data_IF_047529249361
#
_entry.id   IF_047529249361
#
_cell.length_a   1.000
_cell.length_b   1.000
_cell.length_c   1.000
_cell.angle_alpha   90.00
_cell.angle_beta   90.00
_cell.angle_gamma   90.00
#
_symmetry.space_group_name_H-M   'P 1'
#
loop_
_entity.id
_entity.type
_entity.pdbx_description
1 polymer ?
#
# COMPACT_ATOMS: atom_id res chain seq x y z
N UNK A 1 7.62 11.14 11.81
CA UNK A 1 7.39 11.56 10.98
C UNK A 1 7.23 10.82 9.53
N UNK A 2 6.45 10.51 8.75
CA UNK A 2 5.95 9.81 8.28
C UNK A 2 6.22 10.13 6.52
N UNK A 3 5.96 9.41 5.10
CA UNK A 3 5.80 9.85 3.94
C UNK A 3 4.26 10.50 3.75
N UNK A 4 4.84 11.50 2.18
CA UNK A 4 3.70 11.59 1.81
C UNK A 4 2.74 10.65 0.60
N UNK A 5 3.62 9.41 0.45
CA UNK A 5 3.27 8.26 -0.32
C UNK A 5 1.96 7.43 0.57
N UNK A 6 1.11 6.60 0.01
CA UNK A 6 0.16 5.79 0.61
C UNK A 6 1.31 4.40 0.90
N UNK A 7 2.25 3.89 -0.26
CA UNK A 7 2.58 2.69 0.13
C UNK A 7 4.02 3.21 1.23
N UNK A 8 4.83 3.88 1.09
CA UNK A 8 5.77 4.13 2.13
C UNK A 8 5.30 4.51 3.69
N UNK A 9 4.03 5.28 3.50
CA UNK A 9 3.55 5.17 4.83
C UNK A 9 2.83 3.99 5.29
N UNK A 10 1.88 3.51 5.05
CA UNK A 10 1.72 2.10 4.77
C UNK A 10 3.05 1.13 5.88
N UNK A 11 4.05 0.94 4.92
CA UNK A 11 5.86 0.36 4.97
C UNK A 11 5.91 0.89 6.02
N UNK A 12 5.69 1.74 7.14
CA UNK A 12 6.05 2.46 8.00
C UNK A 12 5.50 2.11 9.46
N UNK A 13 3.97 1.71 9.52
CA UNK A 13 3.09 1.60 10.51
C UNK A 13 3.38 0.78 11.52
N UNK A 14 4.22 -0.63 10.81
CA UNK A 14 4.98 -1.33 11.67
C UNK A 14 5.66 -0.80 13.03
N UNK A 15 6.99 0.35 12.46
CA UNK A 15 7.33 0.98 13.54
C UNK A 15 6.40 1.86 14.49
N UNK A 16 5.42 2.39 14.32
CA UNK A 16 4.44 2.72 15.17
C UNK A 16 4.11 1.84 16.11
N UNK A 17 3.27 1.04 15.42
CA UNK A 17 2.99 -0.43 16.14
C UNK A 17 4.11 -0.85 17.49
N UNK A 18 5.30 -1.29 16.79
CA UNK A 18 6.19 -1.90 17.56
C UNK A 18 6.59 -0.98 19.05
N UNK A 19 6.69 0.66 18.68
CA UNK A 19 6.73 1.60 19.43
C UNK A 19 5.88 1.68 20.48
N UNK A 20 4.52 1.50 19.94
CA UNK A 20 3.17 1.72 21.23
C UNK A 20 3.34 0.02 21.74
N UNK A 21 3.86 -0.87 21.17
CA UNK A 21 3.80 -1.94 21.94
C UNK A 21 4.92 -1.75 23.37
N UNK A 22 6.26 -1.09 22.52
CA UNK A 22 7.32 -1.36 23.92
C UNK A 22 6.96 0.14 25.18
N UNK A 23 6.25 0.56 24.81
CA UNK A 23 5.60 1.94 25.69
C UNK A 23 4.07 1.65 25.63
N UNK A 24 3.57 1.01 26.74
CA UNK A 24 2.01 0.71 26.50
C UNK A 24 1.32 2.38 26.95
N UNK A 25 2.20 2.88 27.90
CA UNK A 25 0.91 4.39 28.38
C UNK A 25 1.69 5.59 27.28
N UNK A 26 2.34 5.29 26.35
CA UNK A 26 2.72 6.45 25.58
C UNK A 26 1.51 6.56 24.38
N UNK A 27 1.69 8.31 24.15
CA UNK A 27 0.70 8.56 22.38
C UNK A 27 1.81 8.99 21.93
N UNK A 28 1.27 8.57 20.37
CA UNK A 28 2.02 9.26 19.28
C UNK A 28 1.27 10.21 18.67
N UNK A 29 2.32 11.63 18.52
CA UNK A 29 1.86 12.29 17.33
C UNK A 29 2.35 11.72 15.33
N UNK A 30 1.78 11.95 14.78
CA UNK A 30 2.17 11.89 13.40
C UNK A 30 2.13 12.25 12.41
N UNK A 31 3.17 12.96 11.55
CA UNK A 31 3.32 13.77 10.89
C UNK A 31 3.68 13.38 9.10
N UNK A 32 2.26 13.41 8.24
CA UNK A 32 2.45 12.69 7.05
C UNK A 32 1.95 13.56 6.17
N UNK A 33 1.50 13.54 4.87
CA UNK A 33 0.85 13.61 3.58
C UNK A 33 -0.29 13.56 4.29
N UNK A 34 -1.10 14.24 3.15
CA UNK A 34 -2.50 14.86 3.62
C UNK A 34 -2.93 13.66 3.16
N UNK A 35 -3.08 12.95 1.88
CA UNK A 35 -3.84 11.65 1.14
C UNK A 35 -3.54 10.40 2.39
N UNK A 36 -2.42 10.35 3.37
CA UNK A 36 -2.11 9.47 4.55
C UNK A 36 -2.63 9.76 5.81
N UNK A 37 -3.58 10.65 6.04
CA UNK A 37 -4.21 11.10 7.19
C UNK A 37 -5.23 10.32 7.81
N UNK A 38 -5.66 9.90 7.55
CA UNK A 38 -7.03 8.74 7.28
C UNK A 38 -6.23 7.24 8.27
N UNK A 39 -5.14 6.49 7.08
CA UNK A 39 -4.12 5.61 8.24
C UNK A 39 -4.53 5.67 9.39
N UNK A 40 -3.92 7.04 9.91
CA UNK A 40 -3.80 6.48 11.69
C UNK A 40 -4.83 7.13 12.09
N UNK A 41 -6.06 7.22 11.78
CA UNK A 41 -7.49 7.73 12.46
C UNK A 41 -7.78 6.68 13.50
N UNK A 42 -7.71 5.14 12.97
CA UNK A 42 -8.68 4.31 14.23
C UNK A 42 -7.85 4.05 15.25
N UNK A 43 -6.29 4.26 14.86
CA UNK A 43 -5.30 4.05 16.21
C UNK A 43 -5.67 5.00 17.59
N UNK A 44 -6.10 4.30 18.58
CA UNK A 44 -6.80 5.02 19.63
C UNK A 44 -5.36 5.72 20.46
N UNK A 45 -4.36 5.07 20.04
CA UNK A 45 -2.92 5.76 20.49
C UNK A 45 -2.10 6.60 19.98
N UNK A 46 -2.79 7.23 18.82
CA UNK A 46 -2.72 8.16 18.34
C UNK A 46 -3.37 9.52 18.04
N UNK A 47 -2.73 10.50 19.18
CA UNK A 47 -3.42 11.72 19.85
C UNK A 47 -3.58 12.99 18.59
N UNK A 48 -2.91 13.05 18.01
CA UNK A 48 -2.53 14.18 17.16
C UNK A 48 -2.20 13.13 15.76
N UNK A 49 -2.73 13.72 14.03
CA UNK A 49 -1.91 13.69 13.01
C UNK A 49 -1.67 15.27 12.29
N UNK A 50 -0.72 15.47 11.99
CA UNK A 50 -0.53 16.74 11.13
C UNK A 50 -0.02 16.10 9.81
N UNK A 51 -0.85 17.05 8.97
CA UNK A 51 -1.12 17.04 7.54
C UNK A 51 0.13 18.21 6.96
N UNK A 52 0.96 17.70 6.40
CA UNK A 52 2.12 17.77 5.73
C UNK A 52 1.95 18.70 4.24
N UNK A 53 1.02 19.71 4.12
CA UNK A 53 0.65 19.80 2.95
C UNK A 53 1.61 20.81 2.51
N UNK A 54 2.11 20.25 0.78
CA UNK A 54 3.50 21.19 0.22
C UNK A 54 2.88 22.92 0.62
N UNK A 55 3.67 23.69 1.51
CA UNK A 55 3.52 24.72 1.08
C UNK A 55 4.82 25.87 0.67
N UNK A 56 4.39 26.83 -0.23
CA UNK A 56 5.43 28.17 -0.90
C UNK A 56 6.72 28.30 0.10
N UNK A 57 7.57 28.53 -0.35
CA UNK A 57 9.06 28.51 0.36
C UNK A 57 9.09 27.52 1.82
N UNK A 58 8.65 26.32 1.21
CA UNK A 58 8.89 25.50 3.01
C UNK A 58 7.98 25.52 3.63
N UNK A 59 7.25 26.39 3.82
CA UNK A 59 6.03 26.99 4.85
C UNK A 59 5.51 25.73 5.81
N UNK A 60 5.37 24.74 5.43
CA UNK A 60 4.73 23.61 6.06
C UNK A 60 5.87 22.90 7.49
N UNK A 61 7.25 23.14 7.10
CA UNK A 61 7.96 22.56 8.03
C UNK A 61 7.83 23.67 9.11
N UNK A 62 7.88 24.89 8.48
CA UNK A 62 7.57 25.85 9.84
C UNK A 62 6.38 25.75 10.80
N UNK A 63 5.45 25.58 9.79
CA UNK A 63 4.35 24.95 10.64
C UNK A 63 4.31 23.97 11.33
N UNK A 64 4.91 22.90 10.93
CA UNK A 64 4.98 21.89 12.10
C UNK A 64 6.31 22.00 12.78
N UNK A 65 7.21 22.87 12.81
CA UNK A 65 8.01 23.21 14.20
C UNK A 65 7.31 23.89 14.91
N UNK A 66 6.44 24.88 14.79
CA UNK A 66 5.67 25.91 15.39
C UNK A 66 4.70 24.82 16.54
N UNK A 67 4.37 23.81 15.72
CA UNK A 67 3.37 22.74 16.69
C UNK A 67 4.27 21.69 17.12
N UNK A 68 5.64 21.68 16.92
CA UNK A 68 6.20 20.79 17.91
C UNK A 68 7.07 21.13 18.93
N UNK A 69 7.95 22.30 19.04
CA UNK A 69 8.97 23.42 19.53
C UNK A 69 8.71 23.15 21.08
N UNK A 70 7.22 23.26 21.40
CA UNK A 70 6.53 23.74 22.76
C UNK A 70 6.44 22.25 23.11
N UNK A 71 6.82 21.11 22.41
CA UNK A 71 6.52 19.60 23.44
C UNK A 71 7.66 19.32 23.79
N UNK A 72 8.42 18.44 24.80
CA UNK A 72 9.31 17.34 24.52
C UNK A 72 9.54 16.39 24.61
N UNK A 73 9.45 15.77 23.52
CA UNK A 73 9.72 14.62 23.17
C UNK A 73 10.45 13.22 23.59
N UNK A 74 9.54 12.14 23.73
CA UNK A 74 10.62 11.43 24.84
C UNK A 74 11.22 10.86 23.47
N UNK A 75 10.24 10.58 22.24
CA UNK A 75 11.09 9.52 20.83
C UNK A 75 10.35 10.62 20.06
N UNK A 76 11.74 10.71 18.71
CA UNK A 76 11.28 11.37 17.71
C UNK A 76 11.76 10.72 16.35
N UNK A 77 11.04 9.96 15.74
CA UNK A 77 11.36 9.02 14.55
C UNK A 77 11.25 9.49 13.28
N UNK A 78 12.39 10.37 12.95
CA UNK A 78 12.14 10.67 11.23
C UNK A 78 12.82 10.04 10.10
N UNK A 79 11.31 9.50 9.51
CA UNK A 79 11.32 8.93 7.87
C UNK A 79 11.60 9.53 6.86
N UNK A 80 11.62 10.93 6.52
CA UNK A 80 12.32 11.62 6.00
C UNK A 80 13.30 12.45 6.19
N UNK A 81 14.10 12.13 7.14
CA UNK A 81 15.35 12.75 7.17
C UNK A 81 15.77 14.37 7.10
N UNK A 82 14.46 14.95 7.63
CA UNK A 82 14.30 16.76 7.76
C UNK A 82 15.20 16.72 8.88
N UNK A 83 15.77 18.47 8.41
CA UNK A 83 16.45 19.37 9.46
C UNK A 83 15.66 19.49 10.63
N UNK A 84 13.94 19.57 10.31
CA UNK A 84 13.33 19.71 11.47
C UNK A 84 13.47 18.41 13.21
N UNK A 85 13.83 17.43 12.81
CA UNK A 85 13.65 16.65 13.88
C UNK A 85 15.34 17.17 14.42
N UNK A 86 15.71 17.69 14.03
CA UNK A 86 16.80 18.41 14.94
C UNK A 86 16.60 19.45 15.82
N UNK A 87 15.52 20.36 15.08
CA UNK A 87 15.02 21.50 15.98
C UNK A 87 14.08 21.64 16.95
N UNK A 88 13.60 19.95 17.31
CA UNK A 88 12.80 20.41 18.48
C UNK A 88 13.53 19.46 19.79
N UNK A 89 13.08 19.64 20.88
CA UNK A 89 13.09 19.51 21.97
C UNK A 89 13.19 17.72 21.93
N UNK A 90 14.03 16.83 22.45
CA UNK A 90 14.15 15.23 22.61
C UNK A 90 14.60 14.81 23.34
N UNK A 91 14.52 13.56 23.93
CA UNK A 91 15.49 12.89 24.56
C UNK A 91 16.19 11.32 23.89
N UNK A 92 15.25 11.18 22.75
CA UNK A 92 15.82 10.11 21.57
C UNK A 92 15.20 10.53 20.39
N UNK A 93 16.31 10.06 19.29
CA UNK A 93 16.12 10.54 18.15
C UNK A 93 16.65 9.75 16.98
N UNK A 94 15.38 8.93 16.16
CA UNK A 94 16.50 8.31 15.46
C UNK A 94 15.48 8.47 13.56
N UNK A 95 16.89 8.52 13.04
CA UNK A 95 16.34 9.49 11.70
C UNK A 95 16.84 8.10 10.53
N UNK A 96 16.07 7.93 9.50
CA UNK A 96 15.89 6.89 8.49
C UNK A 96 17.35 7.68 7.96
N UNK A 97 18.07 6.45 7.34
CA UNK A 97 19.20 6.92 6.24
C UNK A 97 19.26 5.80 5.10
N UNK A 98 19.55 6.51 4.05
CA UNK A 98 18.90 5.80 2.92
C UNK A 98 19.96 4.84 2.55
N UNK A 99 19.83 3.62 2.27
CA UNK A 99 20.94 3.03 1.90
C UNK A 99 20.72 2.55 0.32
N UNK A 100 21.71 1.84 -0.09
CA UNK A 100 21.68 1.34 -1.66
C UNK A 100 21.75 -0.12 -1.06
N UNK A 101 21.04 -0.77 -0.15
CA UNK A 101 21.40 -2.09 0.14
C UNK A 101 20.34 -2.64 -0.51
N UNK A 102 20.14 -3.81 -1.34
CA UNK A 102 19.51 -3.86 -1.82
C UNK A 102 18.07 -4.93 -0.95
N UNK A 103 17.83 -4.57 -0.25
CA UNK A 103 16.98 -4.96 0.96
C UNK A 103 15.57 -4.34 0.89
N UNK A 104 14.69 -5.41 1.13
CA UNK A 104 13.29 -4.92 1.38
C UNK A 104 13.11 -3.05 2.60
N UNK A 105 12.10 -2.70 1.96
CA UNK A 105 11.76 -1.60 2.80
C UNK A 105 11.64 -1.68 4.29
N UNK A 106 10.59 -2.42 4.55
CA UNK A 106 10.24 -2.81 5.71
C UNK A 106 11.76 -2.84 6.74
N UNK A 107 12.53 -4.30 5.74
CA UNK A 107 13.83 -3.93 6.83
C UNK A 107 14.51 -2.58 6.88
N UNK A 108 14.48 -1.67 5.76
CA UNK A 108 15.26 -0.71 5.66
C UNK A 108 14.79 0.30 6.84
N UNK A 109 13.70 -0.21 7.17
CA UNK A 109 12.71 0.53 8.46
C UNK A 109 12.81 0.23 10.10
N UNK A 110 13.13 -1.21 9.91
CA UNK A 110 13.56 -1.51 10.99
C UNK A 110 14.75 -1.28 11.84
N UNK A 111 15.86 -1.00 10.84
CA UNK A 111 16.90 -0.55 10.76
C UNK A 111 17.46 1.04 11.76
N UNK A 112 16.24 1.78 11.52
CA UNK A 112 16.16 2.95 11.68
C UNK A 112 15.89 2.91 13.23
N UNK A 113 14.93 1.94 14.10
CA UNK A 113 15.71 1.51 15.85
C UNK A 113 16.47 0.28 16.00
N UNK A 114 17.25 -0.04 15.04
CA UNK A 114 18.46 -1.04 15.63
C UNK A 114 17.64 -2.24 15.71
N UNK A 115 16.69 -2.53 15.16
CA UNK A 115 15.36 -3.93 15.13
C UNK A 115 16.67 -4.55 14.29
N UNK A 116 17.17 -6.39 14.64
CA UNK A 116 17.28 -7.08 13.86
C UNK A 116 16.20 -7.93 13.04
N UNK A 117 15.16 -8.00 13.45
CA UNK A 117 13.58 -8.20 13.19
C UNK A 117 12.82 -6.82 12.77
N UNK A 118 12.67 -6.76 11.46
CA UNK A 118 11.52 -5.94 11.33
C UNK A 118 10.06 -5.89 11.65
N UNK A 119 9.66 -4.79 12.22
CA UNK A 119 8.01 -4.83 12.92
C UNK A 119 7.36 -5.16 11.41
N UNK A 120 6.37 -6.01 10.85
CA UNK A 120 5.10 -6.02 9.98
C UNK A 120 4.57 -4.61 10.07
N UNK A 121 4.21 -4.51 9.04
CA UNK A 121 2.95 -2.88 8.43
C UNK A 121 1.63 -3.85 8.92
N UNK A 122 1.17 -2.60 9.67
CA UNK A 122 -0.36 -2.63 10.59
C UNK A 122 -1.30 -1.62 10.56
N UNK A 123 -2.19 -2.22 9.79
CA UNK A 123 -3.47 -1.23 9.42
C UNK A 123 -4.27 -0.98 10.71
N UNK A 124 -4.81 -0.54 11.45
CA UNK A 124 -5.66 -0.20 12.52
C UNK A 124 -7.41 -0.08 12.14
N UNK A 125 -8.19 -0.84 12.27
CA UNK A 125 -9.52 -0.61 11.64
C UNK A 125 -10.25 -0.34 13.07
N UNK A 126 -11.66 0.34 12.48
CA UNK A 126 -12.68 0.65 13.65
C UNK A 126 -13.39 0.08 13.42
N UNK A 127 -14.97 -0.30 14.27
CA UNK A 127 -16.02 -1.06 14.35
C UNK A 127 -17.02 0.10 13.30
N UNK A 128 -16.68 1.06 13.18
CA UNK A 128 -17.69 2.10 12.03
C UNK A 128 -16.86 1.65 10.48
N UNK A 129 -15.55 1.47 10.00
CA UNK A 129 -15.15 0.95 8.88
C UNK A 129 -15.61 -0.36 8.69
N UNK A 130 -15.60 -1.42 9.59
CA UNK A 130 -15.98 -2.78 9.73
C UNK A 130 -17.36 -3.11 9.40
N UNK A 131 -18.37 -2.15 9.90
CA UNK A 131 -19.91 -2.14 9.86
C UNK A 131 -20.08 -1.57 8.36
N UNK A 132 -19.39 -0.60 7.82
CA UNK A 132 -19.59 0.29 6.63
C UNK A 132 -18.81 -0.79 5.11
N UNK A 133 -17.91 -1.34 5.25
CA UNK A 133 -17.38 -2.45 4.55
C UNK A 133 -18.22 -3.85 4.26
N UNK A 134 -18.95 -4.11 5.30
CA UNK A 134 -19.90 -5.07 5.31
C UNK A 134 -20.98 -4.81 4.37
N UNK A 135 -21.47 -3.32 3.91
CA UNK A 135 -22.07 -2.79 3.12
C UNK A 135 -21.61 -2.62 1.80
N UNK A 136 -20.56 -2.01 1.72
CA UNK A 136 -20.50 -2.11 0.59
C UNK A 136 -19.54 -3.49 -0.33
N UNK A 137 -18.91 -4.28 0.48
CA UNK A 137 -18.44 -5.58 -0.29
C UNK A 137 -19.24 -6.63 0.33
N UNK A 138 -20.29 -7.32 0.01
CA UNK A 138 -21.35 -8.40 0.41
C UNK A 138 -20.52 -9.62 0.84
N UNK A 139 -21.56 -10.83 1.59
CA UNK A 139 -20.34 -11.89 1.95
C UNK A 139 -20.53 -12.96 0.78
N UNK A 140 -19.69 -13.69 0.16
CA UNK A 140 -19.15 -14.72 -0.44
C UNK A 140 -17.75 -14.26 -1.20
N UNK A 141 -17.27 -14.41 -2.36
CA UNK A 141 -15.40 -15.35 -2.58
C UNK A 141 -16.18 -13.51 -2.96
N UNK A 142 -14.80 -13.04 -3.46
CA UNK A 142 -14.31 -11.73 -4.18
C UNK A 142 -13.15 -11.69 -4.12
N UNK A 143 -12.82 -11.07 -5.02
CA UNK A 143 -11.11 -10.35 -6.10
C UNK A 143 -11.25 -9.36 -5.89
N UNK A 144 -10.63 -9.04 -5.63
CA UNK A 144 -9.57 -7.48 -5.04
C UNK A 144 -8.86 -7.39 -6.00
N UNK A 145 -8.78 -6.08 -6.90
CA UNK A 145 -8.26 -5.68 -8.09
C UNK A 145 -7.78 -3.95 -8.08
N UNK A 146 -6.63 -3.89 -7.72
CA UNK A 146 -6.11 -3.10 -8.23
C UNK A 146 -5.07 -2.00 -9.29
N UNK A 147 -6.15 -1.69 -10.14
CA UNK A 147 -5.72 -1.35 -11.32
C UNK A 147 -4.78 -0.43 -11.81
N UNK A 148 -5.04 0.40 -10.87
CA UNK A 148 -4.15 1.97 -10.82
C UNK A 148 -2.88 1.93 -10.00
N UNK A 149 -1.98 3.30 -10.54
CA UNK A 149 -0.45 3.46 -9.92
C UNK A 149 -0.60 4.95 -9.96
N UNK A 150 0.09 5.31 -9.24
CA UNK A 150 0.91 6.92 -9.13
C UNK A 150 1.45 7.41 -10.53
N UNK A 151 1.92 6.05 -11.15
CA UNK A 151 2.09 6.29 -12.76
C UNK A 151 1.87 5.36 -13.80
N UNK A 152 1.46 6.04 -14.62
CA UNK A 152 0.63 5.12 -15.78
C UNK A 152 2.48 4.05 -16.63
N UNK A 153 3.58 4.29 -15.99
CA UNK A 153 4.59 3.07 -16.31
C UNK A 153 3.91 1.85 -15.48
N UNK A 154 4.01 1.66 -14.38
CA UNK A 154 3.26 0.85 -13.68
C UNK A 154 2.15 -0.08 -13.79
N UNK A 155 1.06 0.35 -14.56
CA UNK A 155 0.13 0.20 -14.85
C UNK A 155 -0.41 -1.26 -15.84
N UNK A 156 -0.32 -2.23 -15.37
CA UNK A 156 -0.85 -2.98 -16.22
C UNK A 156 -2.11 -3.13 -17.04
N UNK A 157 -2.03 -3.58 -18.58
CA UNK A 157 -3.25 -3.32 -19.25
C UNK A 157 -4.83 -3.80 -18.83
N UNK A 158 -5.58 -2.71 -18.57
CA UNK A 158 -6.75 -2.85 -17.87
C UNK A 158 -7.51 -4.41 -18.81
N UNK A 159 -6.96 -4.63 -19.79
CA UNK A 159 -7.64 -5.66 -20.73
C UNK A 159 -7.10 -6.94 -20.23
N UNK A 160 -5.77 -6.94 -19.79
CA UNK A 160 -5.40 -8.11 -19.17
C UNK A 160 -5.88 -8.31 -17.56
N UNK A 161 -6.00 -7.45 -16.81
CA UNK A 161 -6.79 -7.30 -15.30
C UNK A 161 -8.56 -7.95 -15.92
N UNK A 162 -8.92 -7.57 -17.06
CA UNK A 162 -10.48 -8.49 -17.09
C UNK A 162 -10.28 -9.66 -17.43
N UNK A 163 -8.78 -10.13 -18.29
CA UNK A 163 -8.41 -11.61 -18.83
C UNK A 163 -8.41 -12.07 -17.64
N UNK A 164 -7.76 -11.83 -16.52
CA UNK A 164 -7.21 -12.27 -15.53
C UNK A 164 -8.37 -12.81 -14.01
N UNK A 165 -9.37 -11.70 -14.37
CA UNK A 165 -10.70 -11.69 -13.69
C UNK A 165 -11.58 -12.81 -14.01
N UNK A 166 -11.93 -12.90 -15.02
CA UNK A 166 -12.26 -13.42 -16.03
C UNK A 166 -11.96 -15.30 -15.73
N UNK A 167 -10.85 -15.85 -16.00
CA UNK A 167 -10.01 -17.18 -15.93
C UNK A 167 -10.09 -17.35 -14.27
N UNK A 168 -10.39 -16.24 -13.45
CA UNK A 168 -10.36 -16.92 -12.15
C UNK A 168 -11.63 -16.99 -11.59
N UNK A 169 -12.69 -16.04 -12.21
CA UNK A 169 -13.92 -16.09 -11.49
C UNK A 169 -15.17 -16.83 -12.51
N UNK A 170 -14.74 -18.05 -13.36
CA UNK A 170 -15.56 -18.73 -14.10
C UNK A 170 -15.95 -20.41 -13.50
N UNK A 171 -16.86 -21.24 -14.14
CA UNK A 171 -16.85 -22.06 -13.13
C UNK A 171 -16.00 -22.73 -13.73
N UNK A 172 -15.10 -23.95 -12.16
CA UNK A 172 -13.90 -24.60 -11.80
C UNK A 172 -12.88 -24.02 -11.79
N UNK A 173 -12.57 -22.73 -11.36
CA UNK A 173 -11.53 -21.87 -11.65
C UNK A 173 -11.64 -21.34 -9.93
N UNK A 174 -10.39 -21.56 -9.79
CA UNK A 174 -10.32 -20.88 -8.31
C UNK A 174 -10.79 -20.16 -7.30
N UNK A 175 -11.23 -19.21 -7.87
CA UNK A 175 -12.25 -18.43 -7.89
C UNK A 175 -13.79 -18.33 -7.88
N UNK A 176 -14.41 -19.42 -8.23
CA UNK A 176 -15.53 -19.47 -9.12
C UNK A 176 -16.82 -19.01 -8.41
N UNK A 177 -17.35 -18.21 -9.33
CA UNK A 177 -18.31 -17.23 -8.74
C UNK A 177 -18.23 -16.33 -8.11
N UNK A 178 -16.96 -15.82 -7.79
CA UNK A 178 -16.17 -14.45 -6.76
C UNK A 178 -17.17 -13.34 -7.96
N UNK A 179 -17.14 -12.16 -7.06
CA UNK A 179 -17.40 -10.69 -7.03
C UNK A 179 -16.39 -10.48 -7.32
N UNK A 180 -16.24 -9.02 -8.27
CA UNK A 180 -14.61 -8.31 -8.82
C UNK A 180 -14.96 -6.86 -7.84
N UNK A 181 -14.39 -6.59 -6.75
CA UNK A 181 -14.00 -5.25 -6.52
C UNK A 181 -12.90 -4.54 -6.92
N UNK A 182 -12.97 -3.38 -7.72
CA UNK A 182 -11.94 -2.51 -8.26
C UNK A 182 -12.06 -1.73 -6.96
N UNK A 183 -10.89 -1.40 -6.64
CA UNK A 183 -10.42 -0.29 -5.47
C UNK A 183 -8.91 1.09 -6.48
N UNK A 184 -9.58 1.98 -6.50
CA UNK A 184 -8.36 2.96 -6.24
C UNK A 184 -9.02 4.18 -6.12
N UNK A 185 -8.53 5.42 -6.15
CA UNK A 185 -8.55 7.06 -5.42
C UNK A 185 -9.53 7.48 -6.52
N UNK A 186 -10.13 8.63 -5.77
CA UNK A 186 -10.93 9.39 -6.93
C UNK A 186 -10.41 9.71 -8.20
N UNK A 187 -8.95 10.45 -7.85
CA UNK A 187 -8.55 10.97 -8.97
C UNK A 187 -8.29 9.57 -10.25
N UNK A 188 -8.16 8.72 -10.08
CA UNK A 188 -7.67 7.41 -10.44
C UNK A 188 -8.73 6.96 -11.30
N UNK A 189 -10.04 7.18 -11.27
CA UNK A 189 -11.26 6.64 -12.23
C UNK A 189 -11.36 6.59 -13.48
N UNK A 190 -10.37 7.71 -14.24
CA UNK A 190 -9.82 7.55 -15.92
C UNK A 190 -9.12 6.37 -16.33
N UNK A 191 -8.11 5.94 -14.93
CA UNK A 191 -7.52 4.67 -15.69
C UNK A 191 -8.49 3.44 -15.03
N UNK A 192 -9.05 3.54 -14.23
CA UNK A 192 -9.94 2.26 -13.88
C UNK A 192 -11.20 1.75 -14.71
N UNK A 193 -11.64 3.10 -15.43
CA UNK A 193 -12.69 2.80 -16.04
C UNK A 193 -12.75 1.80 -17.59
N UNK A 194 -11.40 1.55 -18.14
CA UNK A 194 -11.71 0.55 -19.19
C UNK A 194 -11.73 -0.97 -18.44
N UNK A 195 -10.93 -1.45 -17.18
CA UNK A 195 -11.91 -2.33 -16.29
C UNK A 195 -13.03 -2.35 -16.44
N UNK A 196 -13.47 -1.29 -15.49
CA UNK A 196 -15.17 -1.07 -14.91
C UNK A 196 -15.92 -1.80 -16.00
N UNK A 197 -16.03 -0.98 -17.16
CA UNK A 197 -16.65 -1.06 -18.61
C UNK A 197 -16.83 -2.62 -18.68
N UNK A 198 -15.38 -3.07 -18.90
CA UNK A 198 -15.37 -4.59 -19.25
C UNK A 198 -16.06 -5.53 -18.43
N UNK A 199 -16.12 -4.87 -17.19
CA UNK A 199 -16.81 -6.20 -16.30
C UNK A 199 -18.66 -6.60 -16.02
N UNK A 200 -19.25 -6.89 -15.84
CA UNK A 200 -20.17 -7.95 -15.88
C UNK A 200 -21.12 -6.67 -14.77
N UNK A 201 -21.59 -5.83 -14.57
CA UNK A 201 -22.66 -5.41 -14.00
C UNK A 201 -22.68 -5.65 -12.11
N UNK A 202 -23.32 -6.94 -12.55
CA UNK A 202 -24.04 -7.90 -11.20
C UNK A 202 -22.72 -8.73 -10.48
N UNK A 203 -21.68 -8.42 -11.33
CA UNK A 203 -20.09 -9.01 -10.54
C UNK A 203 -19.18 -8.18 -10.93
N UNK A 204 -19.48 -6.82 -10.21
CA UNK A 204 -18.73 -6.41 -10.30
C UNK A 204 -19.19 -5.09 -9.18
N UNK A 205 -17.96 -4.32 -8.15
CA UNK A 205 -18.21 -3.95 -7.38
C UNK A 205 -17.01 -2.65 -7.39
N UNK A 206 -17.78 -1.77 -7.50
CA UNK A 206 -16.71 -0.32 -7.75
C UNK A 206 -16.45 0.46 -6.54
N UNK A 207 -15.16 0.47 -6.11
CA UNK A 207 -14.55 1.04 -4.69
C UNK A 207 -14.11 2.43 -5.14
N UNK A 208 -13.77 2.98 -6.39
CA UNK A 208 -12.83 3.92 -6.87
C UNK A 208 -13.46 5.44 -6.33
N UNK A 209 -12.84 5.59 -5.47
CA UNK A 209 -13.12 6.74 -4.36
C UNK A 209 -13.97 6.97 -3.53
N UNK A 210 -14.40 5.62 -3.18
CA UNK A 210 -15.90 5.55 -2.39
C UNK A 210 -15.58 5.47 -1.22
N UNK A 211 -13.99 5.07 -0.58
CA UNK A 211 -13.14 4.73 0.53
C UNK A 211 -11.91 5.72 0.55
N UNK A 212 -11.83 5.65 2.12
CA UNK A 212 -10.59 6.17 2.80
C UNK A 212 -9.41 5.22 3.11
N UNK A 213 -8.39 5.17 3.57
CA UNK A 213 -7.23 3.86 3.46
C UNK A 213 -8.04 3.04 5.01
N UNK A 214 -8.31 3.33 5.70
CA UNK A 214 -9.19 2.35 6.83
C UNK A 214 -10.36 1.92 6.30
N UNK A 215 -11.36 2.22 5.85
CA UNK A 215 -12.05 1.89 4.77
C UNK A 215 -11.75 0.68 4.10
N UNK A 216 -10.98 1.23 3.29
CA UNK A 216 -10.30 0.53 2.25
C UNK A 216 -9.92 -0.84 2.31
N UNK A 217 -8.96 -0.37 3.68
CA UNK A 217 -8.31 -1.94 4.32
C UNK A 217 -9.44 -2.74 4.93
N UNK A 218 -10.33 -2.33 5.59
CA UNK A 218 -11.47 -3.05 5.78
C UNK A 218 -12.71 -3.66 4.65
N UNK A 219 -12.53 -2.96 3.42
CA UNK A 219 -13.19 -4.04 2.55
C UNK A 219 -12.27 -4.60 2.16
N UNK A 220 -10.96 -4.61 2.09
CA UNK A 220 -10.27 -5.74 1.28
C UNK A 220 -9.84 -6.83 2.54
N UNK A 221 -10.30 -6.42 3.84
CA UNK A 221 -10.23 -7.59 4.74
C UNK A 221 -11.88 -8.53 4.67
N UNK A 222 -12.02 -8.57 3.63
CA UNK A 222 -13.32 -8.59 3.28
C UNK A 222 -13.50 -9.51 1.96
N UNK A 223 -12.45 -9.57 1.24
CA UNK A 223 -11.87 -10.12 -0.41
C UNK A 223 -11.29 -11.40 -0.07
N UNK A 224 -10.97 -12.30 -0.44
CA UNK A 224 -10.60 -13.60 -0.78
C UNK A 224 -8.38 -13.38 -0.81
N UNK A 225 -8.55 -12.62 -2.07
CA UNK A 225 -7.33 -12.06 -2.71
C UNK A 225 -7.17 -10.57 -3.02
N UNK A 226 -5.96 -10.14 -3.42
CA UNK A 226 -5.96 -8.77 -3.91
C UNK A 226 -5.00 -9.04 -4.94
N UNK A 227 -4.96 -8.78 -5.95
CA UNK A 227 -4.48 -8.51 -7.47
C UNK A 227 -4.11 -7.12 -7.88
N UNK A 228 -2.60 -6.66 -7.75
CA UNK A 228 -2.96 -4.82 -8.78
C UNK A 228 -1.13 -4.83 -8.37
N UNK A 229 -1.16 -3.21 -9.03
CA UNK A 229 0.15 -3.29 -9.84
C UNK A 229 0.98 -2.68 -8.26
N UNK A 230 2.52 -2.15 -8.54
CA UNK A 230 3.17 -1.97 -7.40
C UNK A 230 2.64 -0.30 -7.22
N UNK A 231 1.83 -0.30 -5.75
CA UNK A 231 1.14 0.81 -5.53
C UNK A 231 0.78 0.65 -4.02
N UNK A 232 0.04 1.57 -3.31
CA UNK A 232 -0.11 2.11 -2.26
C UNK A 232 -1.46 1.13 -1.59
N UNK A 233 -1.84 0.39 -2.37
CA UNK A 233 -3.40 -0.28 -2.36
C UNK A 233 -2.58 -1.51 -2.32
N UNK A 234 -1.52 -2.44 -2.64
CA UNK A 234 -0.92 -3.61 -2.94
C UNK A 234 -0.63 -3.71 -1.00
N UNK A 235 0.23 -2.48 -0.90
CA UNK A 235 0.83 -2.49 0.37
C UNK A 235 -0.25 -2.40 1.49
N UNK A 236 -1.13 -2.01 1.27
CA UNK A 236 -2.61 -1.81 2.12
C UNK A 236 -3.23 -2.85 1.99
N UNK A 237 -3.41 -3.99 1.35
CA UNK A 237 -3.73 -4.84 0.98
C UNK A 237 -2.98 -6.33 2.12
N UNK A 238 -1.85 -6.11 1.61
CA UNK A 238 -0.85 -7.19 2.28
C UNK A 238 -0.68 -6.46 3.90
N UNK A 239 -0.34 -5.50 4.40
CA UNK A 239 -0.62 -4.82 6.19
C UNK A 239 -1.86 -5.23 6.33
N UNK A 240 -3.30 -5.42 5.84
CA UNK A 240 -5.02 -5.77 6.31
C UNK A 240 -4.60 -7.33 6.26
N UNK A 241 -3.15 -8.02 6.33
CA UNK A 241 -3.75 -9.27 6.22
C UNK A 241 -4.49 -10.43 4.94
N UNK A 242 -4.49 -9.72 4.12
CA UNK A 242 -5.10 -10.32 2.42
C UNK A 242 -4.38 -10.94 1.73
N UNK A 243 -4.49 -12.37 1.12
CA UNK A 243 -3.45 -13.02 0.14
C UNK A 243 -3.20 -12.02 -1.21
N UNK A 244 -1.82 -11.43 -1.01
CA UNK A 244 -2.06 -10.07 -1.99
C UNK A 244 -0.82 -10.67 -3.13
N UNK A 245 -0.93 -10.14 -4.37
CA UNK A 245 -0.40 -10.62 -5.66
C UNK A 245 0.02 -9.06 -6.20
N UNK A 246 1.63 -8.30 -6.40
CA UNK A 246 1.93 -7.23 -6.73
C UNK A 246 2.64 -7.80 -8.03
N UNK A 247 1.87 -6.88 -9.04
CA UNK A 247 2.63 -6.92 -10.26
C UNK A 247 3.68 -6.32 -10.41
N UNK A 248 4.71 -6.66 -10.91
CA UNK A 248 5.68 -5.42 -10.95
C UNK A 248 6.46 -5.55 -12.36
N UNK A 249 7.22 -4.01 -12.91
CA UNK A 249 7.68 -4.05 -13.93
C UNK A 249 8.90 -2.75 -13.59
N UNK A 250 8.38 -1.24 -14.01
CA UNK A 250 9.34 -0.55 -13.82
C UNK A 250 9.62 0.05 -12.49
N UNK A 251 9.28 -1.22 -11.22
CA UNK A 251 9.99 -0.70 -10.05
C UNK A 251 10.86 -1.99 -9.59
N UNK A 252 12.09 -1.89 -8.74
CA UNK A 252 12.71 -2.87 -8.19
C UNK A 252 11.90 -3.48 -6.66
N UNK A 253 11.15 -5.12 -7.42
CA UNK A 253 10.51 -5.58 -6.84
C UNK A 253 11.23 -6.20 -5.22
N UNK A 254 12.60 -6.49 -4.89
CA UNK A 254 13.48 -6.35 -4.09
C UNK A 254 13.00 -5.37 -2.84
N UNK A 255 12.63 -4.42 -3.11
CA UNK A 255 12.22 -3.13 -2.20
C UNK A 255 10.88 -2.71 -1.73
N UNK A 256 10.00 -3.32 -2.89
CA UNK A 256 8.80 -3.26 -2.44
C UNK A 256 7.28 -4.02 -2.89
N UNK A 257 7.96 -5.52 -3.24
CA UNK A 257 7.14 -6.52 -2.94
C UNK A 257 6.48 -6.61 -2.16
N UNK A 258 5.30 -6.90 -1.99
CA UNK A 258 3.84 -7.21 -0.68
C UNK A 258 4.77 -7.40 0.47
N UNK A 259 4.57 -7.13 1.51
CA UNK A 259 5.53 -7.72 2.88
C UNK A 259 4.45 -8.69 3.48
N UNK A 260 4.57 -9.87 3.87
CA UNK A 260 3.62 -10.79 4.75
C UNK A 260 4.15 -12.27 4.06
N UNK A 261 3.77 -13.32 5.17
CA UNK A 261 3.42 -14.72 4.74
C UNK A 261 2.43 -15.18 4.10
N UNK A 262 1.64 -14.43 3.42
CA UNK A 262 0.52 -15.09 2.17
C UNK A 262 0.95 -13.82 1.20
N UNK A 263 1.94 -13.74 0.62
CA UNK A 263 2.21 -12.66 -0.51
C UNK A 263 3.22 -13.17 -1.55
N UNK A 264 2.77 -12.92 -2.43
CA UNK A 264 3.76 -12.82 -3.73
C UNK A 264 3.61 -11.98 -4.79
N UNK A 265 5.00 -12.20 -5.59
CA UNK A 265 4.79 -11.11 -6.96
C UNK A 265 4.78 -11.66 -8.36
N UNK A 266 4.84 -11.05 -9.53
CA UNK A 266 5.11 -11.50 -10.55
C UNK A 266 5.51 -10.44 -10.99
N UNK A 267 6.25 -10.24 -11.84
CA UNK A 267 7.13 -9.18 -12.92
C UNK A 267 7.29 -9.30 -14.33
N UNK A 268 7.70 -8.51 -15.12
CA UNK A 268 7.44 -8.44 -16.65
C UNK A 268 8.76 -9.22 -16.65
N UNK A 269 8.77 -10.03 -18.14
CA UNK A 269 10.11 -10.44 -18.67
C UNK A 269 11.51 -10.13 -18.40
N UNK A 270 11.57 -8.77 -18.62
CA UNK A 270 12.32 -7.54 -18.66
C UNK A 270 12.31 -7.03 -16.70
N UNK A 271 13.85 -7.56 -16.51
CA UNK A 271 14.29 -6.75 -15.25
C UNK A 271 13.98 -5.47 -14.97
N UNK A 272 14.11 -4.51 -13.43
CA UNK A 272 13.83 -3.07 -13.26
C UNK A 272 14.57 -2.61 -14.24
N UNK A 273 16.08 -3.40 -14.09
CA UNK A 273 17.25 -2.61 -14.73
C UNK A 273 17.05 -2.80 -15.95
N UNK A 274 16.96 -3.15 -16.96
CA UNK A 274 16.53 -3.30 -18.29
C UNK A 274 15.62 -2.36 -19.12
N UNK A 275 14.84 -2.37 -18.27
CA UNK A 275 13.41 -1.44 -18.43
C UNK A 275 14.02 -0.07 -18.00
N UNK A 276 14.57 0.32 -17.08
CA UNK A 276 14.97 1.69 -16.73
C UNK A 276 15.71 2.54 -17.32
N UNK A 277 16.70 1.81 -17.79
CA UNK A 277 17.96 1.65 -18.64
C UNK A 277 17.65 2.03 -20.38
N UNK A 278 16.09 1.15 -20.64
CA UNK A 278 16.02 1.38 -22.48
C UNK A 278 16.05 2.67 -22.82
N UNK A 279 16.44 2.69 -23.88
CA UNK A 279 16.83 4.15 -24.58
C UNK A 279 15.63 5.19 -24.48
N UNK A 280 14.34 4.39 -24.68
CA UNK A 280 12.99 4.80 -24.78
C UNK A 280 12.80 5.11 -23.39
N UNK A 281 13.25 4.82 -22.38
CA UNK A 281 12.78 5.31 -20.89
C UNK A 281 12.46 6.45 -20.86
N UNK A 282 11.11 6.95 -20.28
CA UNK A 282 11.24 8.51 -19.84
C UNK A 282 9.81 8.17 -19.08
N UNK A 283 10.42 8.44 -17.53
CA UNK A 283 9.82 8.71 -16.29
C UNK A 283 8.23 9.78 -16.12
N UNK A 284 8.19 10.68 -17.28
CA UNK A 284 7.46 11.13 -17.52
C UNK A 284 5.95 10.90 -18.11
N UNK A 285 6.57 9.54 -18.94
CA UNK A 285 5.53 9.33 -20.11
C UNK A 285 4.39 8.68 -18.97
N UNK A 286 3.24 8.51 -19.09
CA UNK A 286 1.86 7.67 -18.98
C UNK A 286 1.78 6.00 -19.74
N UNK A 287 2.56 6.23 -20.65
CA UNK A 287 2.65 4.76 -21.62
C UNK A 287 3.16 3.41 -20.43
N UNK A 288 2.27 2.58 -20.65
CA UNK A 288 2.25 1.46 -19.36
C UNK A 288 3.72 0.74 -20.04
N UNK A 289 4.72 0.47 -19.11
CA UNK A 289 5.66 -0.38 -19.34
C UNK A 289 5.52 -1.44 -18.45
N UNK A 290 4.50 -2.33 -19.08
CA UNK A 290 3.88 -3.69 -18.43
C UNK A 290 2.97 -4.38 -19.36
N UNK A 291 3.19 -3.96 -20.70
CA UNK A 291 2.43 -4.57 -21.18
C UNK A 291 3.07 -5.89 -21.76
N UNK A 292 4.23 -6.03 -21.47
CA UNK A 292 5.25 -7.46 -21.76
C UNK A 292 4.76 -8.62 -20.78
N UNK A 293 3.98 -8.53 -19.52
CA UNK A 293 3.41 -9.04 -18.54
C UNK A 293 2.23 -9.90 -19.30
N UNK A 294 2.83 -10.79 -19.18
CA UNK A 294 1.03 -11.62 -19.81
C UNK A 294 0.31 -12.18 -18.46
N UNK A 295 -0.95 -12.85 -19.06
CA UNK A 295 -1.59 -13.23 -17.81
C UNK A 295 -1.47 -14.48 -17.37
N UNK A 296 -0.98 -15.01 -18.77
CA UNK A 296 -0.81 -16.93 -18.02
C UNK A 296 0.29 -17.42 -16.50
N UNK A 297 0.98 -15.86 -16.60
CA UNK A 297 1.94 -16.31 -15.50
C UNK A 297 1.82 -15.78 -13.97
N UNK A 298 0.37 -14.26 -14.09
CA UNK A 298 -0.48 -13.71 -13.04
C UNK A 298 -1.50 -15.17 -12.48
N UNK A 299 -2.29 -15.79 -13.31
CA UNK A 299 -2.97 -16.71 -13.04
C UNK A 299 -2.61 -17.55 -12.32
N UNK A 300 -1.21 -18.50 -12.61
CA UNK A 300 -0.37 -19.45 -12.08
C UNK A 300 0.01 -19.07 -10.95
N UNK A 301 0.31 -17.82 -10.67
CA UNK A 301 1.16 -17.46 -9.27
C UNK A 301 0.32 -17.06 -8.75
N UNK A 302 -1.10 -16.73 -9.23
CA UNK A 302 -2.48 -16.60 -8.25
C UNK A 302 -3.05 -18.03 -7.65
N UNK A 303 -3.04 -18.81 -8.27
CA UNK A 303 -3.77 -20.13 -8.37
C UNK A 303 -2.78 -20.54 -7.31
N UNK A 304 -1.20 -20.65 -6.99
CA UNK A 304 -0.18 -20.85 -6.52
C UNK A 304 -0.54 -20.70 -4.94
N UNK A 305 -0.95 -19.08 -5.09
CA UNK A 305 -0.82 -18.02 -3.48
C UNK A 305 -1.92 -18.91 -2.77
N UNK A 306 -3.03 -19.00 -3.63
CA UNK A 306 -4.49 -19.43 -3.18
C UNK A 306 -4.42 -21.08 -2.25
N UNK A 307 -3.34 -21.73 -3.25
CA UNK A 307 -2.99 -22.92 -2.68
C UNK A 307 -2.74 -22.92 -1.72
N UNK A 308 -1.24 -22.52 -1.20
CA UNK A 308 -0.46 -22.31 -0.24
C UNK A 308 -1.58 -22.01 1.17
N UNK A 309 -2.49 -20.92 1.13
CA UNK A 309 -3.22 -20.44 1.94
C UNK A 309 -4.44 -21.62 2.28
N UNK A 310 -4.87 -22.56 1.37
CA UNK A 310 -5.53 -23.43 1.59
C UNK A 310 -5.24 -24.91 2.12
N UNK A 311 -3.92 -25.47 2.30
CA UNK A 311 -3.52 -26.40 3.31
C UNK A 311 -3.08 -25.81 4.98
N UNK A 312 -3.55 -26.77 5.23
CA UNK A 312 -3.45 -26.35 6.69
C UNK A 312 -2.16 -26.79 6.93
N UNK A 313 -1.41 -25.52 8.20
CA UNK A 313 -0.46 -25.34 8.42
C UNK A 313 0.05 -26.65 9.63
#
# INVERSE_FOLDING_TARGET
>A
MTSNRVGDAVLSTGLLDYLLEQYPTATATVACGPSVVSLFRPCNRVDKVVALQKMRYAGHWVRLWTQSVGTFWNIVVDLRASALSWAIPHARHFIFKSTNEPVHRVVSLGKVLGLSEPPAPRVWLDEADAVRARQLVPDGPVLALGPTANWGGKQWPASSFLELAKRLTQPGAALAGARVAVFGADGERGMAEPLLAGLPTDQSIDLIGRTDLPLAAACLDRCRLFVGNDSGLMHLAAAAGVPTLGLFGPSPEQHYRPWGAHTGFVRTPESFEQIVNAKDYDYRSQQSRMTSLAVEPVVAATEDLISRIELPA
#
